data_IF_083244807278
#
_entry.id   IF_083244807278
#
_cell.length_a   1.000
_cell.length_b   1.000
_cell.length_c   1.000
_cell.angle_alpha   90.00
_cell.angle_beta   90.00
_cell.angle_gamma   90.00
#
_symmetry.space_group_name_H-M   'P 1'
#
loop_
_entity.id
_entity.type
_entity.pdbx_description
1 polymer ?
#
# COMPACT_ATOMS: atom_id res chain seq x y z
N UNK A 1 -36.14 75.28 17.91
CA UNK A 1 -34.70 76.29 17.83
C UNK A 1 -33.51 76.27 17.22
N UNK A 2 -32.99 76.58 16.67
CA UNK A 2 -32.48 75.93 14.93
C UNK A 2 -31.11 75.89 14.68
N UNK A 3 -30.55 75.11 13.13
CA UNK A 3 -29.67 75.27 12.45
C UNK A 3 -29.30 74.01 11.67
N UNK A 4 -30.46 74.64 10.38
CA UNK A 4 -29.86 74.91 9.09
C UNK A 4 -28.89 74.59 8.26
N UNK A 5 -28.89 73.90 7.42
CA UNK A 5 -28.56 73.65 5.79
C UNK A 5 -26.94 73.54 6.09
N UNK A 6 -26.93 72.45 4.88
CA UNK A 6 -26.21 73.04 3.32
C UNK A 6 -25.87 71.84 2.72
N UNK A 7 -26.77 71.76 1.67
CA UNK A 7 -26.57 70.69 0.24
C UNK A 7 -24.67 70.47 -0.26
N UNK A 8 -24.28 69.40 -0.64
CA UNK A 8 -23.86 69.52 -1.89
C UNK A 8 -23.70 68.55 -2.69
N UNK A 9 -24.31 67.91 -4.07
CA UNK A 9 -24.25 66.66 -4.87
C UNK A 9 -22.92 66.13 -4.78
N UNK A 10 -22.97 65.15 -5.23
CA UNK A 10 -22.60 64.09 -6.29
C UNK A 10 -23.15 62.63 -6.81
N UNK A 11 -23.75 62.21 -7.35
CA UNK A 11 -24.02 61.11 -8.48
C UNK A 11 -22.53 60.12 -8.47
N UNK A 12 -23.08 58.96 -8.49
CA UNK A 12 -23.30 58.10 -9.28
C UNK A 12 -22.98 56.51 -8.88
N UNK A 13 -24.19 55.73 -10.13
CA UNK A 13 -23.86 54.52 -10.07
C UNK A 13 -24.18 52.99 -9.54
N UNK A 14 -25.52 52.86 -9.34
CA UNK A 14 -25.81 51.96 -8.85
C UNK A 14 -25.19 50.08 -10.10
N UNK A 15 -24.31 49.44 -9.32
CA UNK A 15 -24.00 48.34 -10.11
C UNK A 15 -24.16 47.25 -9.12
N UNK A 16 -25.07 46.62 -9.53
CA UNK A 16 -25.62 44.91 -9.30
C UNK A 16 -24.32 44.08 -9.07
N UNK A 17 -23.60 44.06 -8.71
CA UNK A 17 -22.84 42.68 -8.52
C UNK A 17 -23.36 41.19 -8.43
N UNK A 18 -23.94 40.46 -9.34
CA UNK A 18 -24.32 39.21 -9.87
C UNK A 18 -23.14 38.52 -8.91
N UNK A 19 -23.28 36.85 -8.11
CA UNK A 19 -22.63 36.47 -7.52
C UNK A 19 -21.78 35.67 -8.59
N UNK A 20 -20.63 35.07 -9.27
CA UNK A 20 -20.61 34.56 -10.41
C UNK A 20 -19.85 33.64 -9.63
N UNK A 21 -20.35 32.28 -10.27
CA UNK A 21 -20.40 30.65 -10.10
C UNK A 21 -19.29 30.80 -10.74
N UNK A 22 -17.95 30.07 -10.25
CA UNK A 22 -16.99 29.73 -11.27
C UNK A 22 -17.46 28.37 -12.31
N UNK A 23 -17.16 28.90 -13.20
CA UNK A 23 -17.61 27.95 -14.57
C UNK A 23 -16.68 26.33 -14.07
N UNK A 24 -17.48 25.43 -14.41
CA UNK A 24 -16.04 24.31 -14.25
C UNK A 24 -15.15 23.99 -14.86
N UNK A 25 -15.37 24.61 -16.42
CA UNK A 25 -14.14 24.60 -17.15
C UNK A 25 -13.10 25.16 -16.36
N UNK A 26 -12.80 26.27 -15.59
CA UNK A 26 -11.51 26.83 -15.08
C UNK A 26 -11.18 26.00 -14.03
N UNK A 27 -11.73 24.77 -13.68
CA UNK A 27 -10.96 23.96 -12.96
C UNK A 27 -10.45 22.82 -13.20
N UNK A 28 -10.65 22.61 -14.64
CA UNK A 28 -10.09 21.22 -15.53
C UNK A 28 -8.50 21.84 -15.83
N UNK A 29 -8.54 22.80 -16.03
CA UNK A 29 -6.87 23.29 -16.53
C UNK A 29 -5.90 23.50 -15.43
N UNK A 30 -6.10 22.79 -14.36
CA UNK A 30 -5.15 22.43 -13.04
C UNK A 30 -5.02 21.07 -12.88
N UNK A 31 -5.33 20.40 -13.55
CA UNK A 31 -4.89 19.01 -13.90
C UNK A 31 -3.68 18.44 -14.21
N UNK A 32 -2.19 18.38 -13.59
CA UNK A 32 -1.11 17.88 -14.10
C UNK A 32 -1.73 17.01 -15.29
N UNK A 33 -0.81 17.56 -16.16
CA UNK A 33 -0.20 16.67 -17.35
C UNK A 33 -0.21 15.06 -17.12
N UNK A 34 -1.02 13.83 -16.44
CA UNK A 34 -0.74 12.87 -16.16
C UNK A 34 -0.38 11.50 -17.50
N UNK A 35 0.65 12.19 -17.97
CA UNK A 35 1.28 11.29 -19.23
C UNK A 35 3.05 11.42 -19.09
N UNK A 36 3.34 11.88 -18.28
CA UNK A 36 4.58 10.66 -17.85
C UNK A 36 4.42 9.85 -17.88
N UNK A 37 4.56 8.87 -18.82
CA UNK A 37 4.91 7.13 -18.62
C UNK A 37 5.83 7.03 -17.70
N UNK A 38 5.57 7.26 -16.14
CA UNK A 38 6.71 6.65 -15.26
C UNK A 38 7.09 5.39 -15.38
N UNK A 39 8.51 5.54 -15.02
CA UNK A 39 9.22 4.15 -15.23
C UNK A 39 8.43 2.83 -14.72
N UNK A 40 8.88 1.94 -15.49
CA UNK A 40 7.98 0.86 -14.96
C UNK A 40 8.31 0.17 -13.69
N UNK A 41 7.32 -0.67 -12.48
CA UNK A 41 8.14 -0.03 -11.11
C UNK A 41 9.08 -1.76 -11.51
N UNK A 42 10.33 -1.61 -10.42
CA UNK A 42 11.06 -2.66 -11.01
C UNK A 42 10.46 -3.52 -9.05
N UNK A 43 11.32 -4.54 -9.01
CA UNK A 43 11.27 -5.28 -7.78
C UNK A 43 12.65 -4.83 -6.76
N UNK A 44 13.21 -3.79 -7.40
CA UNK A 44 14.29 -3.38 -6.00
C UNK A 44 13.57 -1.53 -5.47
N UNK A 45 12.29 -1.71 -6.17
CA UNK A 45 11.57 -0.04 -5.61
C UNK A 45 10.88 -0.18 -4.56
N UNK A 46 11.57 0.33 -3.12
CA UNK A 46 10.48 0.18 -2.31
C UNK A 46 8.92 1.08 -2.49
N UNK A 47 8.00 0.17 -2.08
CA UNK A 47 6.81 0.16 -2.04
C UNK A 47 6.09 1.40 -1.32
N UNK A 48 6.09 2.59 -1.76
CA UNK A 48 5.32 3.85 -1.12
C UNK A 48 4.22 3.55 -0.31
N UNK A 49 4.10 3.95 1.22
CA UNK A 49 2.78 4.48 1.85
C UNK A 49 1.92 4.77 1.17
N UNK A 50 2.15 5.46 -0.25
CA UNK A 50 0.64 5.99 -0.67
C UNK A 50 0.27 5.52 -1.61
N UNK A 51 1.15 4.86 -2.25
CA UNK A 51 0.93 3.88 -3.18
C UNK A 51 -0.39 3.18 -3.58
N UNK A 52 -0.96 3.55 -4.57
CA UNK A 52 -2.63 2.99 -5.06
C UNK A 52 -2.32 1.39 -5.44
N UNK A 53 -3.56 0.30 -5.43
CA UNK A 53 -3.85 -0.86 -5.65
C UNK A 53 -2.72 -1.13 -6.67
N UNK A 54 -3.28 -0.52 -7.74
CA UNK A 54 -2.52 -0.66 -9.20
C UNK A 54 -0.68 -0.62 -8.85
N UNK A 55 -0.33 0.29 -8.57
CA UNK A 55 1.13 0.06 -8.07
C UNK A 55 1.25 -0.86 -8.00
N UNK A 56 0.76 -1.64 -6.13
CA UNK A 56 1.50 -2.46 -5.71
C UNK A 56 1.23 -3.83 -6.44
N UNK A 57 0.08 -3.77 -7.00
CA UNK A 57 0.03 -4.98 -8.03
C UNK A 57 1.16 -5.04 -9.47
N UNK A 58 1.56 -3.70 -9.75
CA UNK A 58 2.51 -4.24 -10.65
C UNK A 58 3.88 -4.10 -10.09
N UNK A 59 4.55 -3.97 -8.58
CA UNK A 59 5.24 -4.16 -7.75
C UNK A 59 5.48 -5.75 -7.51
N UNK A 60 4.16 -5.88 -6.83
CA UNK A 60 4.54 -7.79 -6.81
C UNK A 60 4.45 -8.52 -7.57
N UNK A 61 4.14 -8.13 -9.22
CA UNK A 61 3.88 -9.17 -9.96
C UNK A 61 5.46 -8.90 -10.24
N UNK A 62 6.38 -7.73 -10.80
CA UNK A 62 7.83 -7.30 -10.29
C UNK A 62 8.34 -8.50 -9.67
N UNK A 63 8.35 -8.14 -8.35
CA UNK A 63 9.00 -9.36 -7.56
C UNK A 63 8.60 -11.05 -7.71
N UNK A 64 7.73 -11.19 -8.08
CA UNK A 64 7.00 -12.70 -8.26
C UNK A 64 8.04 -12.77 -9.92
N UNK A 65 7.86 -12.38 -11.10
CA UNK A 65 8.32 -12.43 -12.06
C UNK A 65 9.90 -12.56 -11.81
N UNK A 66 10.82 -11.51 -11.52
CA UNK A 66 11.63 -11.42 -11.62
C UNK A 66 12.93 -11.76 -10.71
N UNK A 67 12.33 -11.77 -9.04
CA UNK A 67 12.98 -11.90 -7.83
C UNK A 67 12.54 -13.51 -7.67
N UNK A 68 11.40 -13.71 -7.73
CA UNK A 68 11.11 -15.25 -7.86
C UNK A 68 11.11 -16.35 -8.77
N UNK A 69 11.25 -15.76 -9.92
CA UNK A 69 11.50 -16.64 -11.20
C UNK A 69 10.26 -17.36 -11.80
N UNK A 70 9.05 -17.13 -11.27
CA UNK A 70 7.61 -17.38 -11.88
C UNK A 70 7.42 -16.89 -13.16
N UNK A 71 6.86 -17.41 -13.77
CA UNK A 71 6.10 -17.47 -15.05
C UNK A 71 5.40 -16.24 -15.08
N UNK A 72 5.23 -15.54 -16.22
CA UNK A 72 4.47 -14.43 -16.32
C UNK A 72 2.76 -14.60 -16.32
N UNK A 73 2.50 -15.98 -16.05
CA UNK A 73 0.96 -16.56 -15.71
C UNK A 73 0.97 -16.47 -13.76
N UNK A 74 1.96 -17.00 -13.67
CA UNK A 74 1.76 -17.17 -12.30
C UNK A 74 2.18 -16.01 -11.39
N UNK A 75 2.84 -15.16 -11.74
CA UNK A 75 2.88 -13.80 -11.00
C UNK A 75 1.69 -12.96 -11.51
N UNK A 76 1.32 -12.35 -12.54
CA UNK A 76 0.02 -12.05 -13.09
C UNK A 76 -0.96 -12.76 -11.98
N UNK A 77 -1.13 -14.02 -12.03
CA UNK A 77 -2.08 -14.45 -10.89
C UNK A 77 -1.70 -13.92 -9.16
N UNK A 78 -0.92 -14.27 -8.96
CA UNK A 78 -0.64 -13.53 -7.36
C UNK A 78 -1.26 -12.20 -7.05
N UNK A 79 -0.34 -11.40 -8.16
CA UNK A 79 -0.55 -9.77 -8.71
C UNK A 79 -2.07 -9.32 -8.34
N UNK A 80 -2.90 -10.18 -9.13
CA UNK A 80 -4.28 -10.18 -9.50
C UNK A 80 -5.17 -10.18 -7.89
N UNK A 81 -4.37 -11.83 -7.36
CA UNK A 81 -4.81 -11.66 -5.88
C UNK A 81 -5.06 -11.11 -4.86
N UNK A 82 -3.75 -9.85 -5.10
CA UNK A 82 -3.61 -8.88 -4.00
C UNK A 82 -4.58 -7.75 -3.72
N UNK A 83 -5.15 -7.05 -2.71
CA UNK A 83 -5.93 -6.22 -2.73
C UNK A 83 -5.61 -5.45 -1.46
N UNK A 84 -5.55 -4.04 -1.57
CA UNK A 84 -4.95 -3.44 -1.03
C UNK A 84 -4.10 -2.41 -1.39
N UNK A 85 -3.40 -1.63 -0.54
CA UNK A 85 -2.35 -0.23 -0.83
C UNK A 85 -1.10 -0.13 -0.21
N UNK A 86 -0.36 0.92 0.09
CA UNK A 86 0.83 0.71 0.33
C UNK A 86 0.88 0.05 1.61
N UNK A 87 0.43 0.70 2.55
CA UNK A 87 0.64 0.20 4.35
C UNK A 87 0.15 -1.47 4.34
N UNK A 88 -0.24 -2.10 3.03
CA UNK A 88 -0.91 -3.22 3.10
C UNK A 88 0.14 -4.38 3.28
N UNK A 89 1.15 -3.89 2.31
CA UNK A 89 2.47 -4.55 1.71
C UNK A 89 3.29 -4.83 3.62
N UNK A 90 2.98 -3.19 3.86
CA UNK A 90 4.06 -3.38 5.18
C UNK A 90 3.44 -4.04 6.36
N UNK A 91 1.80 -4.27 6.08
CA UNK A 91 1.29 -4.67 7.47
C UNK A 91 1.24 -6.38 7.55
N UNK A 92 1.24 -6.81 6.07
CA UNK A 92 0.97 -8.22 6.01
C UNK A 92 1.85 -9.47 6.58
N UNK A 93 1.28 -9.89 7.43
CA UNK A 93 2.01 -10.84 8.51
C UNK A 93 2.25 -12.64 7.29
N UNK A 94 3.86 -13.10 7.76
CA UNK A 94 4.23 -13.78 7.09
C UNK A 94 2.94 -15.31 6.95
N UNK A 95 2.07 -15.27 7.60
CA UNK A 95 1.06 -16.54 6.98
C UNK A 95 0.49 -16.08 5.98
N UNK A 96 -0.27 -14.13 6.43
CA UNK A 96 -1.09 -13.56 4.89
C UNK A 96 -0.16 -13.41 3.43
N UNK A 97 1.85 -13.66 3.40
CA UNK A 97 2.02 -13.72 2.12
C UNK A 97 2.38 -14.69 2.08
N UNK A 98 2.05 -15.81 2.82
CA UNK A 98 2.19 -17.71 2.71
C UNK A 98 0.76 -17.92 1.93
N UNK A 99 -0.51 -17.33 2.34
CA UNK A 99 -1.80 -17.84 1.44
C UNK A 99 -1.42 -16.68 0.15
N UNK A 100 -1.04 -15.89 0.06
CA UNK A 100 -0.70 -15.47 -1.50
C UNK A 100 0.12 -15.82 -2.22
N UNK A 101 1.25 -16.39 -2.22
CA UNK A 101 2.16 -16.87 -2.45
C UNK A 101 2.16 -18.41 -2.73
N UNK A 102 1.46 -19.13 -1.69
CA UNK A 102 1.10 -20.46 -1.64
C UNK A 102 2.49 -21.30 -1.06
N UNK A 103 3.75 -20.82 -0.80
CA UNK A 103 4.79 -21.40 -0.39
C UNK A 103 5.50 -20.63 1.17
N UNK A 104 6.01 -21.83 1.67
CA UNK A 104 6.50 -21.08 3.11
C UNK A 104 7.80 -20.23 2.38
N UNK A 105 8.16 -20.78 1.47
CA UNK A 105 9.86 -20.33 1.02
C UNK A 105 9.96 -18.84 0.41
N UNK A 106 8.40 -18.89 -0.79
CA UNK A 106 8.56 -17.73 -1.44
C UNK A 106 7.91 -16.57 -0.30
N UNK A 107 7.20 -16.56 0.55
CA UNK A 107 6.41 -16.14 1.61
C UNK A 107 7.79 -15.06 2.84
N UNK A 108 8.59 -16.51 3.41
CA UNK A 108 9.59 -15.99 3.58
C UNK A 108 10.29 -15.20 3.16
N UNK A 109 11.04 -15.19 1.93
CA UNK A 109 11.75 -14.12 0.68
C UNK A 109 11.20 -12.71 1.24
N UNK A 110 9.38 -12.64 0.22
CA UNK A 110 9.31 -11.83 0.47
C UNK A 110 8.92 -10.55 1.58
N UNK A 111 8.39 -11.55 2.65
CA UNK A 111 8.32 -10.91 3.94
C UNK A 111 9.68 -10.06 4.60
N UNK A 112 10.93 -10.85 4.59
CA UNK A 112 12.22 -10.01 4.64
C UNK A 112 12.43 -9.28 3.63
N UNK A 113 12.59 -9.52 2.58
CA UNK A 113 12.26 -8.31 1.66
C UNK A 113 11.90 -7.05 1.98
N UNK A 114 10.24 -6.82 2.54
CA UNK A 114 9.41 -6.01 2.51
C UNK A 114 9.66 -5.34 4.31
N UNK A 115 10.31 -6.01 5.13
CA UNK A 115 10.91 -5.65 6.59
C UNK A 115 12.32 -4.76 6.02
N UNK A 116 12.97 -5.28 4.80
CA UNK A 116 14.11 -4.33 4.80
C UNK A 116 13.67 -3.11 4.26
N UNK A 117 12.78 -2.75 3.31
CA UNK A 117 12.42 -1.51 2.57
C UNK A 117 11.30 -1.38 3.28
N UNK A 118 10.78 -1.77 4.83
CA UNK A 118 10.35 -0.96 5.29
C UNK A 118 10.81 0.31 6.42
N UNK A 119 12.92 0.05 5.78
CA UNK A 119 13.33 1.32 6.46
C UNK A 119 13.64 2.72 5.67
N UNK A 120 13.59 2.49 4.00
CA UNK A 120 13.84 2.87 3.16
C UNK A 120 12.35 4.29 3.48
N UNK A 121 12.98 5.38 2.47
CA UNK A 121 11.73 6.95 2.18
C UNK A 121 10.85 6.74 1.75
N UNK A 122 9.68 7.25 2.58
CA UNK A 122 8.54 7.06 1.47
C UNK A 122 7.98 5.78 2.00
N UNK A 123 8.22 4.63 2.22
CA UNK A 123 8.11 3.40 2.85
C UNK A 123 7.13 3.33 4.15
N UNK A 124 7.22 3.82 5.20
CA UNK A 124 6.27 3.76 6.11
C UNK A 124 6.62 5.34 7.31
N UNK A 125 5.56 6.42 7.29
CA UNK A 125 5.57 7.47 7.84
C UNK A 125 6.48 7.63 9.14
N UNK A 126 6.98 8.38 9.36
CA UNK A 126 7.71 8.45 10.70
C UNK A 126 7.10 8.61 11.73
N UNK A 127 7.10 8.09 12.87
CA UNK A 127 6.36 7.70 13.80
C UNK A 127 5.15 6.68 14.16
N UNK A 128 4.94 6.33 12.83
CA UNK A 128 4.67 4.58 12.67
C UNK A 128 5.18 3.94 13.48
N UNK A 129 4.30 2.37 14.01
CA UNK A 129 5.72 1.30 14.07
C UNK A 129 4.52 0.22 13.85
N UNK A 130 4.75 -0.29 13.04
CA UNK A 130 4.08 -1.83 12.46
C UNK A 130 4.85 -2.96 13.78
N UNK A 131 3.47 -3.57 13.72
CA UNK A 131 3.44 -4.07 14.93
C UNK A 131 3.57 -5.96 14.46
N UNK A 132 4.01 -6.79 14.00
CA UNK A 132 3.52 -8.18 13.63
C UNK A 132 3.25 -8.82 14.26
N UNK A 133 2.20 -9.93 14.51
CA UNK A 133 2.10 -10.52 15.66
C UNK A 133 3.07 -11.47 15.82
N UNK A 134 3.53 -11.80 16.86
CA UNK A 134 4.36 -12.53 17.30
C UNK A 134 3.67 -13.63 17.09
N UNK A 135 4.44 -15.29 16.42
CA UNK A 135 3.75 -16.36 16.09
C UNK A 135 4.01 -17.17 17.38
N UNK A 136 3.16 -17.15 18.22
CA UNK A 136 3.19 -17.91 19.43
C UNK A 136 3.81 -19.92 19.18
N UNK A 137 4.44 -19.94 19.48
CA UNK A 137 5.26 -21.69 19.08
C UNK A 137 4.33 -22.45 19.99
N UNK A 138 3.63 -23.15 19.25
CA UNK A 138 2.96 -24.28 19.45
C UNK A 138 3.58 -25.25 19.81
N UNK A 139 3.51 -25.56 21.26
CA UNK A 139 4.23 -26.34 22.28
C UNK A 139 3.70 -27.93 21.14
N UNK A 140 4.29 -28.42 19.92
CA UNK A 140 3.99 -29.47 19.43
C UNK A 140 4.76 -30.25 20.12
N UNK A 141 3.94 -31.44 21.17
CA UNK A 141 3.70 -31.95 21.93
C UNK A 141 4.75 -33.31 21.68
N UNK A 142 5.87 -33.69 22.82
CA UNK A 142 6.37 -34.96 22.91
C UNK A 142 5.85 -35.71 22.38
N UNK A 143 5.74 -36.30 21.25
CA UNK A 143 5.45 -37.68 20.89
C UNK A 143 6.09 -38.27 20.13
N UNK A 144 7.26 -38.37 19.87
CA UNK A 144 8.03 -39.62 19.31
C UNK A 144 8.60 -40.45 20.30
N UNK A 145 8.41 -40.35 21.71
CA UNK A 145 9.41 -41.23 22.46
C UNK A 145 8.67 -42.53 22.62
N UNK A 146 7.37 -42.81 21.94
CA UNK A 146 6.50 -44.12 21.77
C UNK A 146 6.32 -44.65 20.74
N UNK A 147 7.12 -44.68 19.48
CA UNK A 147 6.96 -45.57 18.59
C UNK A 147 8.52 -46.47 18.35
N UNK A 148 9.55 -45.72 19.28
CA UNK A 148 10.91 -46.66 18.85
C UNK A 148 10.74 -47.90 19.76
N UNK A 149 9.34 -48.21 20.65
CA UNK A 149 9.61 -49.07 22.18
C UNK A 149 8.59 -50.38 21.51
N UNK A 150 7.83 -50.24 20.38
CA UNK A 150 6.76 -50.74 19.52
C UNK A 150 7.73 -52.06 18.52
N UNK A 151 9.04 -51.38 18.33
CA UNK A 151 10.13 -52.57 17.11
C UNK A 151 11.33 -52.84 18.00
N UNK A 152 11.38 -52.62 19.29
CA UNK A 152 12.24 -53.49 20.11
C UNK A 152 11.34 -55.22 20.75
N UNK A 153 10.18 -54.90 20.24
CA UNK A 153 9.51 -55.87 21.07
C UNK A 153 9.11 -57.54 20.02
N UNK A 154 9.16 -56.47 18.83
CA UNK A 154 9.02 -57.96 17.84
C UNK A 154 9.78 -58.86 17.02
N UNK A 155 11.52 -58.50 17.81
CA UNK A 155 12.43 -59.45 17.88
C UNK A 155 13.38 -59.50 18.74
N UNK A 156 12.83 -59.80 19.91
CA UNK A 156 13.52 -60.51 21.42
C UNK A 156 13.17 -60.88 21.86
#
# INVERSE_FOLDING_TARGET
>A
MPFLRVFKSNSNISASTSPHTPSQSALLHRLPDYTEASEPIKPTDTPQWAWTNGQCKEWLFAVCYETLGLSGEEAKTISDKFDGFGPVIYCMGRKDWMKLLGTSNRANSVYAMVLNLAREPGAVPHGLTIKHPREKKSKRGKGDEGRRTWLKRIWG
#
